data_IF_387993425272
#
_entry.id   IF_387993425272
#
_cell.length_a   1.000
_cell.length_b   1.000
_cell.length_c   1.000
_cell.angle_alpha   90.00
_cell.angle_beta   90.00
_cell.angle_gamma   90.00
#
_symmetry.space_group_name_H-M   'P 1'
#
loop_
_entity.id
_entity.type
_entity.pdbx_description
1 polymer ?
#
# COMPACT_ATOMS: atom_id res chain seq x y z
N UNK A 1 -10.51 -28.26 -9.33
CA UNK A 1 -10.25 -29.05 -7.87
C UNK A 1 -9.06 -28.17 -6.66
N UNK A 2 -9.77 -28.16 -5.84
CA UNK A 2 -9.10 -27.39 -4.40
C UNK A 2 -7.24 -27.50 -4.47
N UNK A 3 -6.68 -26.55 -4.39
CA UNK A 3 -5.43 -26.12 -4.09
C UNK A 3 -4.96 -26.58 -3.05
N UNK A 4 -4.63 -27.40 -2.44
CA UNK A 4 -4.24 -27.97 -0.78
C UNK A 4 -3.37 -26.80 -0.18
N UNK A 5 -2.95 -26.13 0.86
CA UNK A 5 -2.01 -25.31 1.45
C UNK A 5 -1.61 -23.93 0.85
N UNK A 6 -3.11 -23.97 0.09
CA UNK A 6 -2.57 -22.23 -1.18
C UNK A 6 -2.37 -20.81 -0.33
N UNK A 7 -3.11 -21.18 1.37
CA UNK A 7 -3.07 -19.69 1.95
C UNK A 7 -2.33 -20.40 3.63
N UNK A 8 -1.49 -19.46 4.07
CA UNK A 8 -0.67 -19.68 5.21
C UNK A 8 -1.16 -18.90 6.20
N UNK A 9 -1.60 -19.31 7.17
CA UNK A 9 -1.50 -18.52 8.07
C UNK A 9 -1.35 -18.39 9.69
N UNK A 10 -0.77 -17.71 10.14
CA UNK A 10 0.48 -17.54 11.38
C UNK A 10 0.26 -16.14 12.13
N UNK A 11 1.03 -16.64 13.25
CA UNK A 11 1.12 -15.13 14.30
C UNK A 11 2.40 -15.09 14.25
N UNK A 12 3.15 -13.32 14.28
CA UNK A 12 4.32 -13.24 14.29
C UNK A 12 4.78 -12.03 15.47
N UNK A 13 5.58 -11.83 15.69
CA UNK A 13 5.75 -11.14 16.87
C UNK A 13 6.83 -10.08 15.72
N UNK A 14 6.68 -8.51 15.99
CA UNK A 14 6.37 -7.40 14.82
C UNK A 14 7.04 -6.38 15.95
N UNK A 15 7.51 -6.77 17.04
CA UNK A 15 8.84 -5.87 17.88
C UNK A 15 7.94 -5.21 19.05
N UNK A 16 8.01 -3.69 19.02
CA UNK A 16 7.07 -3.19 20.32
C UNK A 16 5.72 -2.48 19.68
N UNK A 17 4.85 -2.56 20.47
CA UNK A 17 3.73 -2.21 19.93
C UNK A 17 3.42 -0.67 20.36
N UNK A 18 3.99 -0.71 21.72
CA UNK A 18 4.01 0.94 22.59
C UNK A 18 4.44 0.73 23.70
N UNK A 19 5.50 2.40 23.54
CA UNK A 19 6.35 2.24 24.95
C UNK A 19 6.06 3.49 25.86
N UNK A 20 5.79 3.57 26.53
CA UNK A 20 5.90 4.96 27.69
C UNK A 20 6.92 4.52 29.02
N UNK A 21 7.49 5.80 29.00
CA UNK A 21 8.18 6.28 30.45
C UNK A 21 7.71 7.49 31.52
N UNK A 22 6.97 6.78 32.65
CA UNK A 22 6.50 7.88 33.31
C UNK A 22 7.39 8.51 34.30
N UNK A 23 8.31 9.86 34.14
CA UNK A 23 9.26 10.35 34.65
C UNK A 23 9.16 10.56 36.32
N UNK A 24 7.73 10.98 36.51
CA UNK A 24 6.97 11.12 37.82
C UNK A 24 7.08 10.19 38.51
N UNK A 25 6.96 9.00 38.00
CA UNK A 25 7.01 7.88 38.97
C UNK A 25 7.91 6.77 38.90
N UNK A 26 8.83 7.19 37.98
CA UNK A 26 10.13 6.55 37.31
C UNK A 26 9.91 4.90 36.90
N UNK A 27 8.56 4.83 36.03
CA UNK A 27 8.04 3.83 35.52
C UNK A 27 7.81 3.73 34.40
N UNK A 28 8.47 2.69 33.41
CA UNK A 28 8.42 2.01 32.28
C UNK A 28 7.67 1.14 31.97
N UNK A 29 7.04 1.58 30.87
CA UNK A 29 5.80 0.27 30.34
C UNK A 29 6.00 0.21 28.85
N UNK A 30 5.97 -1.14 28.70
CA UNK A 30 6.14 -1.74 27.01
C UNK A 30 5.11 -2.78 26.57
N UNK A 31 4.65 -2.99 25.60
CA UNK A 31 3.99 -3.55 24.71
C UNK A 31 4.41 -4.40 23.82
N UNK A 32 4.36 -5.62 23.60
CA UNK A 32 4.79 -6.38 22.16
C UNK A 32 3.99 -6.61 21.40
N UNK A 33 4.27 -5.67 19.83
CA UNK A 33 3.31 -5.75 19.31
C UNK A 33 3.32 -7.91 18.54
N UNK A 34 2.14 -8.29 18.22
CA UNK A 34 1.35 -9.53 17.58
C UNK A 34 0.90 -9.07 16.21
N UNK A 35 1.04 -9.87 15.61
CA UNK A 35 0.25 -9.55 14.55
C UNK A 35 0.10 -10.84 13.91
N UNK A 36 -1.59 -11.46 13.39
CA UNK A 36 -2.11 -12.14 12.44
C UNK A 36 -1.70 -11.58 10.97
N UNK A 37 -0.98 -12.87 10.81
CA UNK A 37 -0.25 -13.06 9.03
C UNK A 37 -1.30 -14.06 8.12
N UNK A 38 -2.10 -13.29 6.77
CA UNK A 38 -2.70 -14.37 5.92
C UNK A 38 -2.15 -13.97 4.90
N UNK A 39 -1.16 -15.05 4.35
CA UNK A 39 -0.55 -15.10 3.25
C UNK A 39 -0.38 -16.12 2.62
N UNK A 40 0.15 -15.72 1.15
CA UNK A 40 -0.02 -17.06 0.02
C UNK A 40 1.45 -16.47 -1.18
N UNK A 41 2.08 -17.55 -1.54
CA UNK A 41 2.59 -17.20 -2.65
C UNK A 41 2.58 -17.83 -4.28
N UNK A 42 2.52 -16.24 -5.29
CA UNK A 42 2.36 -17.24 -6.92
C UNK A 42 3.69 -16.88 -7.56
N UNK A 43 4.13 -17.85 -7.95
CA UNK A 43 4.89 -17.99 -9.20
C UNK A 43 4.32 -17.60 -10.09
N UNK A 44 4.72 -16.67 -11.23
CA UNK A 44 4.60 -16.05 -12.08
C UNK A 44 6.00 -15.93 -13.10
N UNK A 45 5.73 -17.44 -13.95
CA UNK A 45 7.13 -17.52 -14.49
C UNK A 45 8.27 -17.46 -14.17
N UNK A 46 9.24 -16.51 -13.93
CA UNK A 46 10.65 -16.85 -13.12
C UNK A 46 10.48 -16.21 -11.86
N UNK A 47 9.39 -15.10 -11.49
CA UNK A 47 9.42 -14.14 -10.43
C UNK A 47 7.91 -15.35 -9.36
N UNK A 48 8.63 -14.78 -8.01
CA UNK A 48 7.86 -15.26 -7.20
C UNK A 48 7.17 -13.97 -6.62
N UNK A 49 5.84 -13.86 -5.92
CA UNK A 49 5.40 -12.75 -5.25
C UNK A 49 4.64 -13.69 -3.94
N UNK A 50 5.30 -13.17 -2.88
CA UNK A 50 4.46 -13.59 -1.38
C UNK A 50 3.73 -12.16 -1.37
N UNK A 51 2.19 -12.59 -1.08
CA UNK A 51 1.40 -10.92 -0.44
C UNK A 51 1.05 -11.70 1.11
N UNK A 52 1.11 -10.72 1.83
CA UNK A 52 1.00 -10.86 3.04
C UNK A 52 0.47 -9.61 4.06
N UNK A 53 -0.56 -10.00 4.06
CA UNK A 53 -1.95 -9.41 4.79
C UNK A 53 -1.40 -9.36 6.17
N UNK A 54 -0.96 -8.58 6.91
CA UNK A 54 -0.99 -8.25 8.64
C UNK A 54 -2.07 -7.11 9.39
N UNK A 55 -2.42 -7.66 10.19
CA UNK A 55 -3.39 -7.48 11.26
C UNK A 55 -2.54 -7.35 12.45
N UNK A 56 -2.69 -5.97 12.88
CA UNK A 56 -2.10 -5.68 13.99
C UNK A 56 -3.26 -5.12 15.18
N UNK A 57 -2.48 -5.24 16.05
CA UNK A 57 -3.46 -5.15 17.06
C UNK A 57 -3.83 -3.78 17.54
N UNK A 58 -3.43 -2.97 17.16
CA UNK A 58 -3.71 -1.51 17.15
C UNK A 58 -5.22 -0.64 15.94
N UNK A 59 -5.66 -2.26 15.08
CA UNK A 59 -6.52 -1.96 14.53
C UNK A 59 -5.41 -1.71 12.93
N UNK A 60 -4.09 -1.82 12.79
CA UNK A 60 -3.79 -1.66 11.46
C UNK A 60 -3.60 -2.73 10.23
N UNK A 61 -3.94 -2.36 9.08
CA UNK A 61 -3.97 -4.24 8.20
C UNK A 61 -3.13 -3.08 7.26
N UNK A 62 -2.15 -4.07 6.77
CA UNK A 62 -0.85 -4.09 6.01
C UNK A 62 -0.80 -4.77 4.94
N UNK A 63 -0.81 -4.91 3.66
CA UNK A 63 -0.45 -5.33 2.54
C UNK A 63 1.18 -5.16 2.49
N UNK A 64 1.66 -6.02 2.12
CA UNK A 64 3.44 -6.29 2.17
C UNK A 64 3.41 -7.55 0.93
N UNK A 65 3.68 -6.96 -0.17
CA UNK A 65 4.43 -7.71 -1.42
C UNK A 65 6.05 -7.96 -1.17
N UNK A 66 6.38 -9.29 -1.13
CA UNK A 66 7.91 -10.20 -0.81
C UNK A 66 7.53 -10.15 -2.09
N UNK A 67 8.59 -9.61 -3.45
CA UNK A 67 9.21 -9.70 -4.60
C UNK A 67 9.93 -10.78 -4.45
N UNK A 68 10.39 -11.83 -5.17
CA UNK A 68 11.78 -12.47 -5.37
C UNK A 68 11.83 -13.84 -6.52
N UNK A 69 12.57 -14.50 -6.69
CA UNK A 69 12.83 -15.42 -7.80
C UNK A 69 13.81 -15.69 -8.59
N UNK A 70 13.86 -16.13 -9.89
CA UNK A 70 15.21 -16.22 -10.82
C UNK A 70 15.25 -14.83 -11.58
N UNK A 71 15.97 -13.80 -11.94
CA UNK A 71 16.24 -12.74 -12.90
C UNK A 71 16.27 -13.11 -13.95
N UNK A 72 15.42 -12.19 -14.44
CA UNK A 72 15.28 -12.51 -16.09
C UNK A 72 16.60 -12.09 -16.76
N UNK A 73 16.76 -13.18 -17.59
CA UNK A 73 18.74 -13.01 -18.30
C UNK A 73 18.03 -13.06 -19.51
N UNK A 74 18.61 -12.33 -20.64
CA UNK A 74 19.11 -12.15 -22.08
C UNK A 74 20.24 -12.08 -22.10
N UNK A 75 20.83 -12.85 -23.65
CA UNK A 75 21.95 -12.71 -24.07
C UNK A 75 22.59 -12.05 -25.21
N UNK A 76 23.66 -11.67 -24.90
CA UNK A 76 24.53 -10.75 -26.01
C UNK A 76 25.55 -11.16 -27.07
N UNK A 77 25.66 -10.37 -28.02
CA UNK A 77 26.66 -10.76 -28.93
C UNK A 77 27.91 -10.43 -27.95
N UNK A 78 29.46 -11.46 -28.37
CA UNK A 78 30.83 -11.01 -27.97
C UNK A 78 31.12 -9.47 -28.05
N UNK A 79 31.28 -8.87 -27.06
CA UNK A 79 31.77 -7.13 -27.15
C UNK A 79 30.29 -6.59 -27.07
N UNK A 80 29.60 -7.11 -26.95
CA UNK A 80 27.96 -5.84 -27.33
C UNK A 80 27.73 -5.61 -25.60
N UNK A 81 26.83 -4.71 -25.32
CA UNK A 81 26.75 -4.26 -23.84
C UNK A 81 25.52 -3.51 -23.96
N UNK A 82 24.70 -3.58 -23.32
CA UNK A 82 23.53 -2.82 -23.24
C UNK A 82 22.78 -1.76 -21.87
N UNK A 83 22.32 -0.50 -22.06
CA UNK A 83 21.97 0.76 -21.15
C UNK A 83 20.28 0.57 -20.70
N UNK A 84 20.30 -0.76 -21.14
CA UNK A 84 18.75 -1.41 -20.94
C UNK A 84 18.73 -2.24 -19.42
N UNK A 85 20.09 -2.80 -19.26
CA UNK A 85 20.22 -3.54 -17.83
C UNK A 85 21.65 -3.55 -17.67
N UNK A 86 21.75 -4.76 -16.39
CA UNK A 86 23.18 -4.50 -15.88
C UNK A 86 23.94 -6.33 -16.75
N UNK A 87 25.33 -6.04 -17.06
CA UNK A 87 25.76 -7.26 -17.26
C UNK A 87 26.45 -8.24 -15.87
N UNK A 88 25.80 -9.53 -16.43
CA UNK A 88 25.94 -10.76 -14.91
C UNK A 88 27.44 -11.19 -15.45
N UNK A 89 27.50 -11.66 -16.87
CA UNK A 89 28.71 -12.29 -16.91
C UNK A 89 28.74 -12.06 -18.28
N UNK A 90 29.78 -12.19 -19.24
CA UNK A 90 30.16 -11.80 -20.25
C UNK A 90 29.07 -12.66 -21.41
N UNK A 91 28.42 -11.90 -22.47
CA UNK A 91 27.39 -11.95 -23.26
C UNK A 91 25.77 -12.18 -22.26
N UNK A 92 25.93 -12.44 -20.96
CA UNK A 92 24.90 -12.39 -20.15
C UNK A 92 24.36 -10.62 -19.61
N UNK A 93 22.85 -10.49 -19.87
CA UNK A 93 22.23 -9.47 -19.16
C UNK A 93 21.53 -9.55 -18.35
N UNK A 94 20.68 -8.73 -17.48
CA UNK A 94 19.86 -8.94 -17.13
C UNK A 94 19.05 -7.73 -16.78
N UNK A 95 17.81 -7.62 -17.83
CA UNK A 95 17.00 -6.50 -17.85
C UNK A 95 16.48 -5.70 -17.10
N UNK A 96 16.45 -4.24 -17.32
CA UNK A 96 15.60 -3.38 -16.04
C UNK A 96 14.03 -3.27 -16.57
N UNK A 97 13.36 -3.79 -15.12
CA UNK A 97 11.93 -3.81 -15.37
C UNK A 97 11.31 -3.07 -14.21
N UNK A 98 9.89 -3.29 -14.24
CA UNK A 98 8.86 -2.88 -13.03
C UNK A 98 7.58 -3.94 -13.05
N UNK A 99 7.40 -3.89 -11.75
CA UNK A 99 6.63 -4.68 -11.52
C UNK A 99 5.36 -3.69 -10.63
N UNK A 100 4.05 -3.69 -11.16
CA UNK A 100 3.41 -3.45 -10.45
C UNK A 100 1.75 -4.16 -10.16
N UNK A 101 1.17 -3.60 -8.98
CA UNK A 101 -0.27 -4.62 -8.32
C UNK A 101 -1.22 -3.22 -8.24
N UNK A 102 -2.09 -4.05 -8.44
CA UNK A 102 -3.67 -3.05 -8.12
C UNK A 102 -4.40 -3.93 -7.31
N UNK A 103 -4.83 -3.06 -6.19
CA UNK A 103 -5.81 -4.00 -4.97
C UNK A 103 -7.44 -3.01 -5.51
N UNK A 104 -8.04 -4.17 -5.31
CA UNK A 104 -9.69 -3.77 -5.38
C UNK A 104 -10.37 -3.51 -3.51
N UNK A 105 -10.27 -2.57 -3.11
CA UNK A 105 -10.74 -2.48 -1.39
C UNK A 105 -12.63 -2.31 -1.81
N UNK A 106 -12.80 -2.92 -1.66
CA UNK A 106 -14.62 -2.62 -1.44
C UNK A 106 -15.33 -2.47 -0.08
N UNK A 107 -15.39 -0.88 -0.29
CA UNK A 107 -15.69 -0.41 1.00
C UNK A 107 -16.72 -0.60 1.73
N UNK A 108 -16.36 -0.75 3.11
CA UNK A 108 -17.36 -1.68 4.01
C UNK A 108 -17.03 -0.73 5.18
N UNK A 109 -16.67 1.00 5.45
CA UNK A 109 -16.56 1.01 6.89
C UNK A 109 -17.59 1.86 7.61
N UNK A 110 -17.79 1.26 8.52
CA UNK A 110 -18.90 1.64 9.68
C UNK A 110 -20.11 2.12 8.60
N UNK A 111 -20.45 0.98 7.72
CA UNK A 111 -21.61 0.99 6.98
C UNK A 111 -21.30 0.65 5.38
N UNK A 112 -22.14 0.52 4.30
CA UNK A 112 -22.02 0.71 3.16
C UNK A 112 -22.14 2.74 2.38
N UNK A 113 -22.46 3.53 3.16
CA UNK A 113 -22.45 5.17 2.56
C UNK A 113 -20.98 5.53 2.92
N UNK A 114 -20.19 5.09 2.32
CA UNK A 114 -18.74 5.97 2.51
C UNK A 114 -17.88 6.69 1.09
N UNK A 115 -17.06 7.39 1.76
CA UNK A 115 -16.49 8.29 0.84
C UNK A 115 -14.94 8.49 0.89
N UNK A 116 -14.28 9.27 0.09
CA UNK A 116 -12.36 9.46 0.08
C UNK A 116 -12.33 10.80 0.81
N UNK A 117 -11.40 11.01 1.61
CA UNK A 117 -10.88 12.31 1.57
C UNK A 117 -9.70 11.92 1.57
N UNK A 118 -8.79 12.75 0.59
CA UNK A 118 -7.32 13.50 0.49
C UNK A 118 -7.07 13.85 1.27
N UNK A 119 -6.07 13.98 2.62
CA UNK A 119 -5.46 14.42 3.63
C UNK A 119 -3.62 14.88 2.78
N UNK A 120 -3.78 16.51 2.49
CA UNK A 120 -2.13 16.81 2.76
C UNK A 120 -1.76 17.60 3.63
N UNK A 121 -0.26 17.35 3.87
CA UNK A 121 0.17 18.41 4.98
C UNK A 121 0.69 19.34 4.40
N UNK A 122 0.05 20.91 4.42
CA UNK A 122 0.72 22.25 4.15
C UNK A 122 1.00 23.03 5.00
N UNK A 123 2.36 23.60 5.26
CA UNK A 123 2.70 24.83 5.64
C UNK A 123 1.61 25.72 5.96
N UNK A 124 1.31 26.21 7.29
CA UNK A 124 0.75 27.83 7.13
C UNK A 124 2.15 28.65 7.01
N UNK A 125 1.56 29.95 6.22
CA UNK A 125 2.46 31.07 6.02
C UNK A 125 2.75 31.90 7.34
N UNK A 126 3.57 32.16 7.20
CA UNK A 126 4.20 33.23 8.61
C UNK A 126 2.97 34.24 8.83
N UNK A 127 2.81 34.49 9.70
CA UNK A 127 1.73 36.31 10.21
C UNK A 127 1.05 36.17 11.19
N UNK A 128 -0.03 36.51 11.81
CA UNK A 128 -0.52 36.96 12.96
C UNK A 128 -0.53 35.72 13.95
N UNK A 129 -0.73 34.75 13.33
CA UNK A 129 -1.79 33.45 13.43
C UNK A 129 -0.62 32.10 13.58
N UNK A 130 0.79 32.81 12.85
CA UNK A 130 1.88 31.67 13.17
C UNK A 130 2.97 32.53 12.87
N UNK A 131 3.63 33.39 13.93
CA UNK A 131 4.34 34.55 14.09
C UNK A 131 5.69 33.52 13.57
N UNK A 132 5.80 32.55 14.08
CA UNK A 132 7.03 31.49 14.29
C UNK A 132 7.44 30.79 12.87
N UNK A 133 6.54 30.93 12.06
CA UNK A 133 6.68 30.28 10.47
C UNK A 133 7.16 28.79 11.14
N UNK A 134 6.23 28.19 11.87
CA UNK A 134 6.42 26.57 11.94
C UNK A 134 5.12 25.66 12.31
N UNK A 135 3.98 26.48 11.92
CA UNK A 135 2.75 25.76 11.91
C UNK A 135 2.55 24.66 10.95
N UNK A 136 1.91 23.98 10.56
CA UNK A 136 1.40 23.72 9.85
C UNK A 136 0.25 22.57 9.98
N UNK A 137 -0.68 22.28 9.27
CA UNK A 137 -1.53 21.60 9.17
C UNK A 137 -2.06 20.52 7.74
N UNK A 138 -3.73 20.12 8.23
CA UNK A 138 -4.14 18.53 7.44
C UNK A 138 -5.09 19.68 6.81
N UNK A 139 -4.54 19.90 5.18
CA UNK A 139 -5.46 20.15 4.28
C UNK A 139 -6.46 19.13 3.83
N UNK A 140 -7.80 19.10 3.44
CA UNK A 140 -8.56 17.78 3.39
C UNK A 140 -9.53 18.26 2.38
N UNK A 141 -9.68 17.08 1.58
CA UNK A 141 -10.48 17.45 -0.02
C UNK A 141 -11.10 15.86 -0.51
N UNK A 142 -12.57 16.38 -0.02
CA UNK A 142 -13.49 15.11 -0.09
C UNK A 142 -14.39 15.10 -1.50
N UNK A 143 -13.80 13.53 -2.18
CA UNK A 143 -14.01 13.34 -3.81
C UNK A 143 -15.68 13.60 -3.75
N UNK A 144 -16.32 14.18 -4.82
CA UNK A 144 -17.66 14.03 -4.87
C UNK A 144 -17.84 13.11 -5.94
N UNK A 145 -16.86 13.11 -7.35
CA UNK A 145 -17.10 11.96 -8.92
C UNK A 145 -15.92 11.56 -8.44
N UNK A 146 -15.99 9.91 -9.55
CA UNK A 146 -15.02 9.30 -10.11
C UNK A 146 -14.00 10.00 -10.64
N UNK A 147 -14.06 11.43 -11.67
CA UNK A 147 -13.03 11.90 -12.01
C UNK A 147 -11.82 12.64 -11.26
N UNK A 148 -12.56 12.95 -10.26
CA UNK A 148 -11.92 13.67 -9.02
C UNK A 148 -10.78 12.93 -8.37
N UNK A 149 -10.98 11.68 -8.29
CA UNK A 149 -10.49 10.73 -7.51
C UNK A 149 -9.51 9.56 -8.31
N UNK A 150 -9.15 10.27 -9.17
CA UNK A 150 -7.37 9.82 -9.69
C UNK A 150 -6.69 10.49 -9.32
N UNK A 151 -5.78 9.72 -8.20
CA UNK A 151 -4.96 10.44 -7.84
C UNK A 151 -3.68 9.85 -7.65
N UNK A 152 -2.32 10.38 -7.69
CA UNK A 152 -1.17 10.07 -7.46
C UNK A 152 -0.58 9.92 -5.77
N UNK A 153 0.72 9.58 -5.53
CA UNK A 153 1.41 9.70 -3.97
C UNK A 153 2.11 11.26 -4.03
N UNK A 154 2.17 11.88 -3.10
CA UNK A 154 3.05 12.83 -2.86
C UNK A 154 3.57 13.00 -1.83
N UNK A 155 4.89 12.25 -1.68
CA UNK A 155 5.48 12.26 -0.42
C UNK A 155 6.14 13.48 0.40
N UNK A 156 6.35 14.54 -0.41
CA UNK A 156 6.70 15.98 0.27
C UNK A 156 5.50 16.57 0.84
N UNK A 157 3.70 15.76 0.35
CA UNK A 157 2.56 16.57 1.55
C UNK A 157 2.44 15.58 2.50
N UNK A 158 3.06 14.29 2.34
CA UNK A 158 2.73 13.27 3.19
C UNK A 158 1.14 12.85 3.04
N UNK A 159 0.65 12.80 1.71
CA UNK A 159 -0.43 12.47 1.28
C UNK A 159 -1.14 11.13 1.49
N UNK A 160 -1.89 11.22 2.08
CA UNK A 160 -3.08 10.23 2.72
C UNK A 160 -4.15 10.19 1.62
N UNK A 161 -5.20 8.98 1.80
CA UNK A 161 -6.51 9.07 1.39
C UNK A 161 -7.27 8.23 2.48
N UNK A 162 -8.60 8.75 3.08
CA UNK A 162 -8.97 8.22 4.06
C UNK A 162 -10.30 7.91 3.42
N UNK A 163 -10.26 6.45 3.62
CA UNK A 163 -11.47 5.89 2.91
C UNK A 163 -12.84 6.26 4.81
N UNK A 164 -14.14 6.84 5.18
CA UNK A 164 -14.09 6.75 5.59
C UNK A 164 -16.32 7.42 5.62
N UNK A 165 -16.81 6.70 6.93
CA UNK A 165 -17.86 6.33 6.64
C UNK A 165 -18.47 8.18 6.72
N UNK A 166 -19.53 8.23 5.57
CA UNK A 166 -20.28 9.41 5.48
C UNK A 166 -21.70 9.88 6.50
N UNK A 167 -21.90 8.54 7.47
CA UNK A 167 -22.51 8.51 8.16
C UNK A 167 -22.66 8.24 9.63
N UNK A 168 -22.03 8.01 10.14
CA UNK A 168 -20.95 7.75 11.24
C UNK A 168 -19.82 8.10 11.58
N UNK A 169 -20.13 8.73 13.14
CA UNK A 169 -18.97 9.63 13.65
C UNK A 169 -18.57 8.67 14.97
N UNK A 170 -17.08 8.89 15.40
CA UNK A 170 -16.90 8.77 16.95
C UNK A 170 -17.61 10.17 17.35
N UNK A 171 -16.89 9.99 19.18
CA UNK A 171 -17.81 10.34 20.24
C UNK A 171 -17.62 12.42 19.70
N UNK A 172 -16.80 12.44 19.26
CA UNK A 172 -15.97 13.93 19.26
C UNK A 172 -16.69 14.73 17.33
N UNK A 173 -17.48 13.70 16.94
CA UNK A 173 -18.37 14.26 16.05
C UNK A 173 -17.57 13.69 14.51
N UNK A 174 -15.97 13.19 14.56
CA UNK A 174 -15.64 12.85 13.65
C UNK A 174 -15.73 11.89 12.60
N UNK A 175 -16.13 11.51 11.42
CA UNK A 175 -16.22 10.66 10.33
C UNK A 175 -15.14 9.20 10.93
N UNK A 176 -15.40 8.17 11.29
CA UNK A 176 -14.91 6.96 11.26
C UNK A 176 -14.40 6.25 9.91
N UNK A 177 -13.39 6.23 9.86
CA UNK A 177 -12.43 5.85 8.78
C UNK A 177 -10.96 4.82 9.21
N UNK A 178 -10.54 4.16 7.57
CA UNK A 178 -9.14 3.66 7.77
C UNK A 178 -8.44 4.29 6.37
N UNK A 179 -6.79 5.36 6.99
CA UNK A 179 -6.37 6.07 5.90
C UNK A 179 -5.22 4.93 5.52
N UNK A 180 -5.69 4.96 4.19
CA UNK A 180 -4.65 4.53 2.76
C UNK A 180 -2.88 5.55 3.16
N UNK A 181 -2.12 4.67 3.52
CA UNK A 181 -0.49 5.65 3.93
C UNK A 181 0.02 4.52 2.77
N UNK A 182 0.53 5.20 2.13
CA UNK A 182 1.19 5.10 1.04
C UNK A 182 2.71 4.18 1.28
N UNK A 183 2.93 3.27 0.61
CA UNK A 183 4.35 2.74 0.86
C UNK A 183 5.89 3.31 -0.08
N UNK A 184 6.60 2.64 -0.60
CA UNK A 184 7.12 2.79 -2.12
C UNK A 184 6.47 2.60 -2.84
N UNK A 185 6.59 3.34 -3.68
CA UNK A 185 5.59 3.80 -4.98
C UNK A 185 6.73 3.78 -6.20
N UNK A 186 6.37 3.34 -7.80
CA UNK A 186 7.08 4.39 -8.78
C UNK A 186 6.26 4.65 -9.81
N UNK A 187 6.66 5.32 -10.60
CA UNK A 187 5.40 5.38 -11.68
C UNK A 187 6.29 4.30 -13.00
N UNK A 188 4.92 4.41 -13.83
CA UNK A 188 5.49 3.51 -15.13
C UNK A 188 6.13 4.19 -15.83
N UNK A 189 7.24 3.80 -16.75
CA UNK A 189 8.11 4.64 -17.95
C UNK A 189 7.93 4.05 -19.24
N UNK A 190 6.98 3.63 -19.64
CA UNK A 190 6.39 3.29 -20.61
C UNK A 190 5.62 5.21 -21.50
N UNK A 191 5.96 4.74 -22.19
CA UNK A 191 5.71 6.02 -22.79
C UNK A 191 4.35 6.62 -23.29
N UNK A 192 3.82 7.27 -23.23
CA UNK A 192 2.29 7.15 -24.05
C UNK A 192 2.48 6.77 -25.49
N UNK A 193 1.31 6.42 -25.82
CA UNK A 193 0.62 5.52 -27.38
C UNK A 193 1.69 4.19 -27.09
N UNK A 194 2.42 3.59 -25.97
CA UNK A 194 3.10 2.39 -26.40
C UNK A 194 1.58 1.09 -25.52
N UNK A 195 1.70 -0.17 -26.33
CA UNK A 195 0.82 -0.65 -25.64
C UNK A 195 0.38 -1.07 -24.43
N UNK A 196 1.70 -0.95 -23.53
CA UNK A 196 1.60 -1.19 -22.45
C UNK A 196 0.73 0.06 -21.36
N UNK A 197 0.90 1.30 -22.01
CA UNK A 197 -0.19 2.38 -22.12
C UNK A 197 -1.77 1.75 -22.18
N UNK A 198 -1.56 1.63 -23.47
CA UNK A 198 -3.07 1.27 -23.86
C UNK A 198 -3.81 0.02 -23.00
N UNK A 199 -2.96 -1.08 -22.47
CA UNK A 199 -3.68 -2.18 -22.14
C UNK A 199 -3.30 -1.73 -20.45
N UNK A 200 -3.02 -1.24 -19.73
CA UNK A 200 -2.54 -1.00 -18.34
C UNK A 200 -2.87 0.82 -17.95
N UNK A 201 -4.04 1.37 -18.61
CA UNK A 201 -4.00 2.84 -18.28
C UNK A 201 -3.91 3.01 -16.94
N UNK A 202 -4.52 2.17 -16.16
CA UNK A 202 -4.48 2.62 -14.59
C UNK A 202 -3.37 2.37 -13.66
N UNK A 203 -2.39 2.43 -14.19
CA UNK A 203 -1.08 2.31 -13.34
C UNK A 203 -0.44 3.55 -13.23
N UNK A 204 -1.24 5.00 -14.18
CA UNK A 204 -0.61 6.35 -14.36
C UNK A 204 -1.60 7.04 -12.91
N UNK A 205 -2.04 6.55 -11.84
CA UNK A 205 -2.55 7.33 -10.86
C UNK A 205 -2.19 5.82 -9.92
N UNK A 206 -2.23 6.15 -8.45
CA UNK A 206 -2.01 5.44 -7.70
C UNK A 206 -3.59 5.42 -6.45
N UNK A 207 -3.84 5.79 -6.78
CA UNK A 207 -5.72 5.88 -6.48
C UNK A 207 -7.13 6.16 -7.50
N UNK A 208 -7.33 5.09 -7.39
CA UNK A 208 -8.68 5.41 -8.36
C UNK A 208 -10.13 5.05 -7.42
N UNK A 209 -11.06 5.57 -7.29
CA UNK A 209 -12.14 5.44 -6.52
C UNK A 209 -13.09 5.33 -7.61
N UNK A 210 -14.33 4.65 -7.69
CA UNK A 210 -15.61 3.98 -8.44
C UNK A 210 -16.92 3.68 -7.89
N UNK A 211 -17.81 4.33 -8.19
CA UNK A 211 -19.06 3.46 -7.48
C UNK A 211 -18.96 1.92 -7.86
N UNK A 212 -19.82 1.34 -6.89
CA UNK A 212 -19.61 -0.27 -6.99
C UNK A 212 -20.36 -0.36 -8.28
N UNK A 213 -20.07 -1.50 -9.05
CA UNK A 213 -20.27 -2.56 -10.08
C UNK A 213 -19.88 -3.37 -9.89
N UNK A 214 -20.43 -4.31 -9.87
CA UNK A 214 -20.48 -5.81 -9.90
C UNK A 214 -19.65 -6.64 -11.24
N UNK A 215 -19.36 -5.86 -12.44
CA UNK A 215 -18.67 -6.17 -13.37
C UNK A 215 -17.84 -5.51 -13.24
N UNK A 216 -17.40 -4.36 -12.74
CA UNK A 216 -16.02 -3.66 -12.59
C UNK A 216 -15.29 -4.64 -11.46
N UNK A 217 -14.41 -5.49 -12.01
CA UNK A 217 -13.97 -6.72 -11.24
C UNK A 217 -12.45 -6.32 -11.74
N UNK A 218 -11.60 -5.78 -12.47
CA UNK A 218 -10.57 -6.25 -13.01
C UNK A 218 -9.65 -4.63 -13.23
N UNK A 219 -8.57 -3.97 -12.77
CA UNK A 219 -8.40 -2.78 -13.07
C UNK A 219 -8.24 -2.26 -14.34
N UNK A 220 -7.66 -3.38 -15.42
CA UNK A 220 -7.33 -3.63 -16.87
C UNK A 220 -8.33 -3.91 -17.55
N UNK A 221 -9.59 -4.33 -17.03
CA UNK A 221 -11.15 -4.51 -17.43
C UNK A 221 -11.00 -6.10 -17.62
N UNK A 222 -12.23 -6.55 -18.32
CA UNK A 222 -12.21 -8.22 -18.11
C UNK A 222 -11.52 -8.71 -19.04
N UNK A 223 -10.79 -8.42 -20.03
CA UNK A 223 -10.30 -9.30 -20.78
C UNK A 223 -8.49 -8.11 -20.61
N UNK A 224 -7.80 -8.65 -19.85
CA UNK A 224 -6.25 -7.96 -19.66
C UNK A 224 -5.16 -8.37 -21.06
N UNK A 225 -5.70 -9.76 -20.94
CA UNK A 225 -4.82 -10.45 -22.25
C UNK A 225 -5.49 -10.44 -23.41
N UNK A 226 -4.48 -10.12 -24.35
CA UNK A 226 -4.92 -10.32 -25.56
C UNK A 226 -6.80 -9.50 -25.97
N UNK A 227 -6.45 -8.19 -25.56
CA UNK A 227 -6.96 -7.16 -26.14
C UNK A 227 -6.53 -6.18 -26.15
N UNK A 228 -6.58 -5.41 -27.33
CA UNK A 228 -5.88 -3.74 -27.49
C UNK A 228 -5.53 -3.09 -26.07
N UNK A 229 -6.34 -2.97 -25.62
CA UNK A 229 -6.40 -2.16 -24.27
C UNK A 229 -7.44 -0.98 -24.28
N UNK A 230 -7.78 -0.10 -23.61
CA UNK A 230 -8.76 0.93 -23.79
C UNK A 230 -9.87 1.18 -22.59
N UNK A 231 -9.71 -0.19 -21.72
CA UNK A 231 -10.85 -0.08 -20.79
C UNK A 231 -10.39 -0.32 -19.34
N UNK A 232 -11.32 -0.63 -18.52
CA UNK A 232 -11.23 -0.88 -17.03
C UNK A 232 -11.04 0.53 -16.46
N UNK A 233 -10.31 0.56 -15.43
CA UNK A 233 -10.69 2.23 -14.75
C UNK A 233 -10.75 3.17 -15.64
N UNK A 234 -9.58 3.64 -16.37
CA UNK A 234 -9.41 5.02 -17.32
C UNK A 234 -11.12 4.52 -18.23
N UNK A 235 -11.55 3.54 -18.44
CA UNK A 235 -12.58 4.04 -18.97
C UNK A 235 -14.28 4.72 -18.27
N UNK A 236 -13.83 3.18 -16.87
CA UNK A 236 -14.57 3.46 -16.27
C UNK A 236 -15.15 4.85 -15.60
N UNK A 237 -14.55 5.45 -15.13
CA UNK A 237 -14.32 6.87 -13.93
C UNK A 237 -14.86 7.90 -15.34
N UNK A 238 -14.79 7.62 -16.59
CA UNK A 238 -15.58 8.73 -17.87
C UNK A 238 -17.18 8.90 -17.54
N UNK A 239 -17.61 7.60 -16.51
CA UNK A 239 -19.00 7.96 -16.38
C UNK A 239 -19.16 9.01 -15.69
N UNK A 240 -18.00 9.67 -14.58
CA UNK A 240 -17.92 10.34 -13.98
C UNK A 240 -19.27 10.26 -12.42
N UNK A 241 -19.78 9.01 -12.45
CA UNK A 241 -20.32 9.04 -11.13
C UNK A 241 -20.06 9.78 -9.82
N UNK A 242 -21.36 9.75 -8.62
CA UNK A 242 -21.03 10.05 -8.02
C UNK A 242 -20.50 9.13 -6.41
N UNK A 243 -19.65 9.38 -6.00
CA UNK A 243 -19.02 8.40 -5.07
C UNK A 243 -18.93 9.17 -3.45
N UNK A 244 -19.18 9.87 -3.16
CA UNK A 244 -19.82 10.62 -2.00
C UNK A 244 -20.79 9.98 -0.86
N UNK A 245 -20.80 9.29 -0.27
CA UNK A 245 -22.12 8.82 0.49
C UNK A 245 -22.51 7.69 -0.50
N UNK A 246 -21.73 6.64 -0.89
CA UNK A 246 -22.53 5.93 -2.24
C UNK A 246 -21.42 4.91 -1.51
N UNK A 247 -21.81 3.48 -1.89
CA UNK A 247 -21.53 2.23 -1.89
C UNK A 247 -20.21 2.33 -3.61
N UNK A 248 -19.32 2.47 -3.11
CA UNK A 248 -17.86 2.29 -3.78
C UNK A 248 -16.43 1.26 -3.15
N UNK A 249 -15.97 1.25 -4.36
CA UNK A 249 -14.73 0.91 -4.67
C UNK A 249 -13.54 1.38 -4.63
N UNK A 250 -12.58 1.06 -3.86
CA UNK A 250 -11.37 1.91 -3.96
C UNK A 250 -10.27 1.27 -4.34
N UNK A 251 -9.56 1.74 -5.35
CA UNK A 251 -8.30 0.72 -6.49
C UNK A 251 -6.82 1.56 -5.69
N UNK A 252 -6.35 0.99 -5.45
CA UNK A 252 -4.60 0.97 -4.64
C UNK A 252 -3.86 0.66 -5.83
N UNK A 253 -2.81 1.39 -6.28
CA UNK A 253 -2.08 1.16 -7.51
C UNK A 253 -0.75 0.89 -6.88
N UNK A 254 0.19 0.56 -6.63
CA UNK A 254 1.89 0.56 -6.69
C UNK A 254 2.49 -0.50 -6.77
N UNK A 255 4.12 0.04 -7.36
CA UNK A 255 4.87 -1.09 -7.75
C UNK A 255 6.13 -0.89 -7.24
N UNK A 256 7.17 -1.46 -8.00
CA UNK A 256 8.65 -1.38 -7.61
C UNK A 256 9.46 -1.12 -8.79
N UNK A 257 10.35 -0.13 -9.13
CA UNK A 257 11.56 -0.44 -10.13
C UNK A 257 12.68 -1.49 -10.04
N UNK A 258 12.88 -2.11 -10.52
CA UNK A 258 13.66 -3.20 -10.71
C UNK A 258 14.84 -2.87 -11.51
N UNK A 259 16.11 -1.85 -11.16
CA UNK A 259 17.00 -2.02 -11.49
C UNK A 259 18.56 -3.43 -11.28
N UNK A 260 18.75 -3.95 -12.30
CA UNK A 260 19.33 -5.32 -11.53
C UNK A 260 20.56 -4.77 -10.95
N UNK A 261 20.79 -5.47 -9.69
CA UNK A 261 22.40 -5.67 -9.14
C UNK A 261 23.17 -6.71 -9.35
N UNK A 262 24.52 -7.34 -9.40
CA UNK A 262 24.93 -8.22 -10.15
C UNK A 262 24.31 -9.13 -8.35
N UNK A 263 24.02 -8.77 -7.52
CA UNK A 263 23.63 -9.37 -6.34
C UNK A 263 22.16 -10.03 -6.70
N UNK A 264 21.59 -9.82 -7.25
CA UNK A 264 20.43 -9.96 -7.55
C UNK A 264 20.15 -11.84 -8.76
N UNK A 265 21.35 -11.75 -9.01
CA UNK A 265 22.04 -13.45 -9.79
C UNK A 265 22.29 -14.40 -8.69
N UNK A 266 21.63 -15.66 -8.81
CA UNK A 266 20.64 -16.21 -10.19
C UNK A 266 19.61 -15.72 -9.36
N UNK A 267 18.97 -15.23 -8.19
CA UNK A 267 17.78 -15.16 -7.25
C UNK A 267 18.14 -14.30 -6.49
N UNK A 268 17.13 -13.53 -7.12
CA UNK A 268 17.19 -12.34 -6.21
C UNK A 268 16.53 -11.73 -4.91
N UNK A 269 17.74 -11.56 -3.21
CA UNK A 269 17.12 -10.74 -2.92
C UNK A 269 15.42 -10.19 -2.65
N UNK A 270 14.98 -10.42 -1.30
CA UNK A 270 13.44 -10.04 -1.47
C UNK A 270 13.27 -8.84 -1.46
N UNK A 271 12.58 -8.17 -2.26
CA UNK A 271 12.15 -6.74 -2.40
C UNK A 271 11.12 -6.89 -2.10
N UNK A 272 10.70 -5.38 -1.15
CA UNK A 272 9.41 -5.39 -0.38
C UNK A 272 8.80 -4.39 -1.19
N UNK A 273 7.26 -3.95 -1.00
CA UNK A 273 6.34 -2.85 -1.74
C UNK A 273 4.92 -3.16 -0.78
N UNK A 274 4.55 -2.10 -0.56
CA UNK A 274 3.23 -2.11 -0.14
C UNK A 274 2.50 -0.76 0.17
N UNK A 275 1.50 -1.02 0.78
CA UNK A 275 0.86 0.26 1.61
C UNK A 275 0.43 -0.46 3.14
N UNK A 276 -0.44 0.35 4.31
CA UNK A 276 -0.85 0.29 5.39
C UNK A 276 -2.47 1.15 5.18
N UNK A 277 -3.52 0.53 5.22
CA UNK A 277 -4.93 0.60 6.34
C UNK A 277 -4.61 1.57 7.93
N UNK A 278 -4.62 2.14 8.50
CA UNK A 278 -4.65 3.00 9.06
C UNK A 278 -6.18 3.14 9.83
N UNK A 279 -6.42 3.03 10.80
CA UNK A 279 -7.78 3.44 11.88
C UNK A 279 -7.50 4.69 12.27
N UNK A 280 -8.24 5.72 11.46
CA UNK A 280 -8.73 7.32 11.45
C UNK A 280 -10.10 7.63 11.89
N UNK A 281 -9.40 7.66 13.54
CA UNK A 281 -11.35 8.36 13.99
C UNK A 281 -11.93 6.72 14.37
N UNK A 282 -12.09 6.07 13.53
CA UNK A 282 -12.21 4.70 14.29
C UNK A 282 -12.69 4.45 15.72
N UNK A 283 -11.35 4.19 16.36
CA UNK A 283 -11.42 4.10 17.69
C UNK A 283 -11.65 5.23 18.39
N UNK A 284 -12.41 5.30 19.80
CA UNK A 284 -12.28 6.72 20.61
C UNK A 284 -10.58 6.47 21.26
N UNK A 285 -10.20 5.68 21.46
CA UNK A 285 -8.60 5.92 21.59
C UNK A 285 -7.79 4.58 21.08
N UNK A 286 -6.52 4.40 21.85
CA UNK A 286 -5.48 3.70 21.03
C UNK A 286 -6.73 2.21 21.48
N UNK A 287 -6.87 1.61 20.27
CA UNK A 287 -7.52 0.10 20.90
C UNK A 287 -6.32 -0.93 21.55
N UNK A 288 -4.89 -0.57 21.65
CA UNK A 288 -3.67 -1.80 21.64
C UNK A 288 -3.44 -0.96 23.35
N UNK A 289 -4.25 -0.29 24.23
CA UNK A 289 -4.11 -0.34 25.47
C UNK A 289 -3.91 -0.92 26.12
N UNK A 290 -5.08 -1.64 25.34
CA UNK A 290 -5.73 -3.22 26.89
C UNK A 290 -4.80 -4.48 26.69
N UNK A 291 -4.03 -4.46 25.84
CA UNK A 291 -2.99 -5.60 25.71
C UNK A 291 -2.50 -5.79 26.98
N UNK A 292 -2.08 -6.95 27.39
CA UNK A 292 -1.57 -7.20 28.85
C UNK A 292 0.03 -7.07 28.49
N UNK A 293 0.74 -6.98 29.52
CA UNK A 293 2.29 -6.82 29.39
C UNK A 293 2.48 -8.11 29.49
N UNK A 294 4.06 -8.24 28.63
CA UNK A 294 4.31 -9.83 28.17
C UNK A 294 4.54 -10.25 30.30
N UNK A 295 4.47 -11.75 29.93
CA UNK A 295 5.36 -12.20 31.57
C UNK A 295 7.06 -12.08 31.36
N UNK A 296 7.18 -11.25 32.26
CA UNK A 296 8.45 -11.54 32.71
C UNK A 296 9.09 -12.80 33.15
N UNK A 297 9.71 -13.58 32.27
CA UNK A 297 10.14 -14.93 32.99
C UNK A 297 10.99 -14.28 33.70
N UNK A 298 11.22 -14.73 35.13
CA UNK A 298 12.35 -14.80 36.17
C UNK A 298 13.44 -15.75 35.46
N UNK A 299 14.02 -15.12 34.73
CA UNK A 299 15.37 -16.23 34.59
C UNK A 299 16.23 -15.76 36.21
N UNK A 300 16.28 -16.69 36.78
CA UNK A 300 17.37 -16.75 37.50
C UNK A 300 18.47 -17.13 36.39
N UNK A 301 19.75 -16.21 36.70
CA UNK A 301 20.62 -16.60 36.03
C UNK A 301 21.00 -15.63 34.85
N UNK A 302 22.20 -14.14 35.35
CA UNK A 302 23.17 -13.81 34.77
C UNK A 302 23.16 -13.41 32.94
N UNK A 303 22.88 -12.52 33.02
CA UNK A 303 24.07 -11.82 31.59
C UNK A 303 23.28 -11.81 30.36
N UNK A 304 23.41 -10.32 30.17
CA UNK A 304 23.68 -10.18 28.49
C UNK A 304 22.43 -8.82 28.65
N UNK A 305 22.72 -7.63 28.14
CA UNK A 305 22.27 -6.88 27.22
C UNK A 305 21.00 -6.46 27.06
#
# INVERSE_FOLDING_TARGET
>A
MPILNAVCMHEEDAGILWKHYEFRTDKAEVRRSRRLVVSYIATVGNYEYGFYWYFSQDGMIELEVKATGVVQTGALLDGETTKFGTMLMPNLYASNHQHFFCVRLDAMIDGPANQVTEVDTVADPTGPDNPYGNGFFAQRTTFERESEACRTVDPFKSRTWIIQSSERTNRVGNPTGYAIVPGETCRPFAQPGSALHARAGYLWNNLWVTRYAADERYAAGEFPNQHPGGEGLPKWVQQDRAIKGEDIVVWYVFGQHHIVRAEDWPVMPVAHSGFKLKPTNFFSRNPAIDVPPGQRKHSHGDGCC
#
